data_IF_072880643030
#
_entry.id   IF_072880643030
#
_cell.length_a   1.000
_cell.length_b   1.000
_cell.length_c   1.000
_cell.angle_alpha   90.00
_cell.angle_beta   90.00
_cell.angle_gamma   90.00
#
_symmetry.space_group_name_H-M   'P 1'
#
loop_
_entity.id
_entity.type
_entity.pdbx_description
1 polymer ?
#
# COMPACT_ATOMS: atom_id res chain seq x y z
N UNK A 1 -8.26 39.76 55.61
CA UNK A 1 -9.77 39.75 54.87
C UNK A 1 -9.71 39.87 53.32
N UNK A 2 -8.81 38.31 52.61
CA UNK A 2 -9.80 37.35 52.18
C UNK A 2 -10.12 37.67 50.30
N UNK A 3 -9.57 36.91 49.96
CA UNK A 3 -9.61 36.44 48.07
C UNK A 3 -9.55 35.33 48.16
N UNK A 4 -9.60 34.13 49.00
CA UNK A 4 -9.30 32.60 49.11
C UNK A 4 -10.62 32.16 49.45
N UNK A 5 -11.58 32.72 48.79
CA UNK A 5 -13.08 32.13 48.79
C UNK A 5 -13.70 31.84 47.76
N UNK A 6 -13.14 31.69 46.40
CA UNK A 6 -14.16 31.75 45.13
C UNK A 6 -13.60 30.13 44.35
N UNK A 7 -13.26 28.98 45.67
CA UNK A 7 -12.89 27.72 44.43
C UNK A 7 -13.97 26.69 45.15
N UNK A 8 -15.11 26.84 45.55
CA UNK A 8 -15.81 26.00 45.38
C UNK A 8 -17.62 26.29 45.33
N UNK A 9 -17.78 26.27 43.92
CA UNK A 9 -19.11 25.82 43.36
C UNK A 9 -19.56 24.97 42.45
N UNK A 10 -19.14 23.67 42.86
CA UNK A 10 -19.36 22.39 41.85
C UNK A 10 -20.98 22.45 41.72
N UNK A 11 -21.83 22.36 41.52
CA UNK A 11 -22.81 21.32 40.52
C UNK A 11 -24.12 21.71 39.77
N UNK A 12 -24.54 21.39 38.75
CA UNK A 12 -25.14 21.95 37.86
C UNK A 12 -24.91 21.47 36.51
N UNK A 13 -24.76 20.36 36.29
CA UNK A 13 -25.29 19.14 34.74
C UNK A 13 -24.88 20.36 33.86
N UNK A 14 -23.54 20.04 33.48
CA UNK A 14 -23.74 20.68 31.56
C UNK A 14 -22.60 20.09 31.04
N UNK A 15 -22.36 18.72 30.71
CA UNK A 15 -21.20 17.49 30.19
C UNK A 15 -20.54 18.35 29.20
N UNK A 16 -20.05 19.35 29.36
CA UNK A 16 -18.68 20.05 28.90
C UNK A 16 -18.01 18.72 28.25
N UNK A 17 -18.03 18.07 27.11
CA UNK A 17 -16.89 17.37 26.62
C UNK A 17 -16.29 18.29 26.34
N UNK A 18 -15.35 17.78 26.68
CA UNK A 18 -13.97 18.80 26.97
C UNK A 18 -13.34 18.37 25.32
N UNK A 19 -13.89 19.15 24.87
CA UNK A 19 -13.26 19.22 23.63
C UNK A 19 -11.21 18.83 23.29
N UNK A 20 -11.38 17.67 23.36
CA UNK A 20 -9.89 17.48 22.90
C UNK A 20 -9.35 18.68 22.07
N UNK A 21 -7.87 19.26 22.14
CA UNK A 21 -7.81 20.02 21.56
C UNK A 21 -7.69 19.44 20.09
N UNK A 22 -8.51 20.08 19.20
CA UNK A 22 -8.53 19.35 17.75
C UNK A 22 -6.76 19.69 17.33
N UNK A 23 -6.17 18.65 17.46
CA UNK A 23 -4.76 18.53 16.68
C UNK A 23 -4.88 19.16 15.52
N UNK A 24 -3.78 20.11 15.11
CA UNK A 24 -3.61 20.70 13.80
C UNK A 24 -3.23 19.86 13.02
N UNK A 25 -3.64 19.82 12.07
CA UNK A 25 -3.55 19.34 10.69
C UNK A 25 -4.01 18.14 10.31
N UNK A 26 -5.39 17.41 10.10
CA UNK A 26 -5.90 16.96 9.41
C UNK A 26 -5.25 17.08 7.88
N UNK A 27 -4.37 17.03 7.40
CA UNK A 27 -3.84 17.08 6.44
C UNK A 27 -5.16 16.83 5.40
N UNK A 28 -5.65 18.04 4.80
CA UNK A 28 -7.06 17.69 4.02
C UNK A 28 -5.84 17.08 2.20
N UNK A 29 -6.22 15.18 2.85
CA UNK A 29 -5.45 14.52 1.49
C UNK A 29 -6.82 14.81 0.68
N UNK A 30 -6.54 15.57 -0.55
CA UNK A 30 -7.38 15.77 -1.84
C UNK A 30 -7.32 14.30 -2.98
N UNK A 31 -8.88 13.40 -2.51
CA UNK A 31 -8.25 12.02 -3.02
C UNK A 31 -8.50 12.66 -4.91
N UNK A 32 -8.43 13.69 -5.41
CA UNK A 32 -8.43 13.69 -6.60
C UNK A 32 -7.05 13.95 -6.90
N UNK A 33 -6.09 14.70 -6.23
CA UNK A 33 -4.73 14.59 -6.42
C UNK A 33 -4.14 13.30 -6.03
N UNK A 34 -4.24 12.74 -5.80
CA UNK A 34 -3.80 11.56 -5.38
C UNK A 34 -4.24 10.61 -6.87
N UNK A 35 -5.25 10.54 -6.91
CA UNK A 35 -5.97 9.57 -8.17
C UNK A 35 -4.80 9.98 -9.21
N UNK A 36 -4.77 11.66 -9.84
CA UNK A 36 -4.13 11.89 -10.47
C UNK A 36 -2.31 11.61 -10.40
N UNK A 37 -1.98 11.45 -9.39
CA UNK A 37 -0.12 11.26 -9.30
C UNK A 37 -0.46 9.58 -9.09
N UNK A 38 -1.01 8.72 -9.09
CA UNK A 38 -0.78 7.46 -9.74
C UNK A 38 -0.76 7.10 -10.67
N UNK A 39 -2.55 8.10 -11.66
CA UNK A 39 -2.64 7.80 -13.24
C UNK A 39 -1.05 8.49 -13.61
N UNK A 40 -0.55 9.31 -13.42
CA UNK A 40 0.86 10.06 -14.10
C UNK A 40 1.52 9.40 -13.90
N UNK A 41 2.78 8.13 -12.79
CA UNK A 41 3.02 7.40 -12.27
C UNK A 41 3.07 6.37 -13.00
N UNK A 42 1.51 5.83 -13.47
CA UNK A 42 1.29 4.30 -14.18
C UNK A 42 1.12 4.68 -15.98
N UNK A 43 1.47 5.94 -16.11
CA UNK A 43 1.32 6.46 -17.39
C UNK A 43 2.30 6.67 -18.12
N UNK A 44 3.73 6.98 -16.74
CA UNK A 44 4.69 7.68 -17.32
C UNK A 44 5.51 6.54 -18.66
N UNK A 45 6.31 7.34 -19.30
CA UNK A 45 7.29 5.98 -20.31
C UNK A 45 8.17 5.43 -19.46
N UNK A 46 8.63 6.10 -17.96
CA UNK A 46 9.46 5.24 -17.81
C UNK A 46 9.26 5.54 -16.00
N UNK A 47 9.73 4.53 -15.36
CA UNK A 47 8.99 4.18 -14.04
C UNK A 47 10.34 5.67 -12.91
N UNK A 48 9.14 6.44 -12.63
CA UNK A 48 9.55 7.17 -11.80
C UNK A 48 10.05 7.21 -10.10
N UNK A 49 11.05 6.68 -9.66
CA UNK A 49 11.54 6.23 -8.45
C UNK A 49 10.99 7.36 -7.17
N UNK A 50 11.01 8.82 -7.63
CA UNK A 50 10.93 10.06 -6.52
C UNK A 50 9.42 10.06 -6.63
N UNK A 51 8.36 9.66 -7.84
CA UNK A 51 6.83 10.06 -7.69
C UNK A 51 6.34 8.88 -6.83
N UNK A 52 7.21 6.96 -6.74
CA UNK A 52 6.53 5.97 -6.56
C UNK A 52 7.58 6.37 -5.01
N UNK A 53 8.43 6.83 -4.42
CA UNK A 53 8.55 7.53 -3.12
C UNK A 53 8.15 7.85 -2.57
N UNK A 54 7.37 9.18 -3.07
CA UNK A 54 6.48 10.25 -2.51
C UNK A 54 4.83 9.47 -1.84
N UNK A 55 4.49 8.63 -3.53
CA UNK A 55 3.34 7.44 -2.82
C UNK A 55 3.33 6.67 -1.92
N UNK A 56 5.06 6.33 -1.53
CA UNK A 56 5.14 5.53 -0.38
C UNK A 56 5.37 6.22 1.06
N UNK A 57 4.80 7.81 0.56
CA UNK A 57 4.62 8.63 1.97
C UNK A 57 4.07 7.78 3.22
N UNK A 58 3.96 8.17 4.40
CA UNK A 58 3.54 7.69 5.41
C UNK A 58 1.66 8.02 5.78
N UNK A 59 1.92 9.52 5.46
CA UNK A 59 0.55 9.83 5.04
C UNK A 59 -0.15 9.41 3.54
N UNK A 60 0.22 9.44 2.69
CA UNK A 60 -0.07 8.83 1.68
C UNK A 60 -0.31 7.32 1.43
N UNK A 61 0.36 6.62 1.90
CA UNK A 61 0.10 4.95 1.65
C UNK A 61 -1.14 4.27 1.86
N UNK A 62 -1.95 4.62 2.76
CA UNK A 62 -2.83 3.67 3.28
C UNK A 62 -4.30 3.90 1.70
N UNK A 63 -4.15 5.22 1.70
CA UNK A 63 -4.95 5.65 0.09
C UNK A 63 -4.21 4.78 -1.25
N UNK A 64 -3.15 5.11 -1.41
CA UNK A 64 -2.79 4.38 -2.59
C UNK A 64 -2.83 3.03 -2.33
N UNK A 65 -2.27 2.30 -1.51
CA UNK A 65 -2.37 0.91 -1.28
C UNK A 65 -3.85 0.23 -1.55
N UNK A 66 -4.77 1.51 -1.54
CA UNK A 66 -6.11 1.07 -1.43
C UNK A 66 -7.26 1.27 -2.98
N UNK A 67 -6.23 2.39 -3.32
CA UNK A 67 -6.40 2.65 -5.06
C UNK A 67 -5.69 1.33 -5.82
N UNK A 68 -4.59 1.30 -5.43
CA UNK A 68 -4.17 -0.08 -6.67
C UNK A 68 -4.53 -1.16 -6.77
N UNK A 69 -5.16 -1.45 -4.99
CA UNK A 69 -5.70 -2.89 -4.87
C UNK A 69 -7.38 -2.94 -5.62
N UNK A 70 -7.68 -1.65 -5.93
CA UNK A 70 -8.91 -1.75 -6.89
C UNK A 70 -9.04 -2.12 -7.98
N UNK A 71 -7.30 -1.36 -8.64
CA UNK A 71 -7.15 -1.83 -9.99
C UNK A 71 -6.74 -3.13 -10.43
N UNK A 72 -6.52 -3.87 -9.41
CA UNK A 72 -5.65 -5.16 -9.32
C UNK A 72 -6.84 -6.05 -9.17
N UNK A 73 -7.81 -5.90 -8.25
CA UNK A 73 -9.00 -6.95 -7.86
C UNK A 73 -8.87 -7.19 -6.63
N UNK A 74 -9.49 -8.38 -5.67
CA UNK A 74 -9.47 -8.17 -4.53
C UNK A 74 -8.54 -8.93 -3.64
N UNK A 75 -7.11 -9.13 -4.02
CA UNK A 75 -6.46 -9.95 -3.44
C UNK A 75 -5.68 -8.51 -2.85
N UNK A 76 -5.15 -8.78 -1.47
CA UNK A 76 -4.23 -7.91 -0.64
C UNK A 76 -3.09 -8.86 -0.85
N UNK A 77 -2.25 -8.15 -1.51
CA UNK A 77 -1.10 -8.22 -2.65
C UNK A 77 -0.26 -7.62 -1.20
N UNK A 78 -0.61 -6.34 -0.62
CA UNK A 78 0.11 -5.64 0.59
C UNK A 78 0.61 -6.55 2.22
N UNK A 79 -0.22 -7.18 2.14
CA UNK A 79 -0.55 -8.25 3.21
C UNK A 79 0.15 -9.31 3.24
N UNK A 80 -0.07 -10.00 1.96
CA UNK A 80 1.05 -11.12 1.29
C UNK A 80 2.56 -10.95 1.71
N UNK A 81 2.94 -9.56 1.11
CA UNK A 81 4.48 -9.28 0.69
C UNK A 81 5.04 -8.88 1.97
N UNK A 82 4.22 -8.09 2.98
CA UNK A 82 4.48 -7.39 4.40
C UNK A 82 5.01 -8.05 5.01
N UNK A 83 4.78 -9.44 5.59
CA UNK A 83 5.66 -10.35 6.35
C UNK A 83 6.82 -11.57 5.84
N UNK A 84 6.47 -11.70 4.62
CA UNK A 84 7.25 -12.21 3.99
C UNK A 84 8.46 -12.24 3.77
N UNK A 85 9.92 -13.33 3.39
CA UNK A 85 11.02 -13.37 3.33
C UNK A 85 10.71 -12.89 1.26
N UNK A 86 11.56 -12.16 0.99
CA UNK A 86 12.02 -11.90 -0.58
C UNK A 86 11.80 -13.05 -1.44
N UNK A 87 12.09 -14.12 -0.64
CA UNK A 87 12.19 -15.71 -1.16
C UNK A 87 10.68 -16.25 -1.95
N UNK A 88 10.14 -15.71 -1.05
CA UNK A 88 8.38 -16.47 -1.43
C UNK A 88 7.58 -15.48 -1.97
N UNK A 89 8.39 -14.53 -2.27
CA UNK A 89 7.24 -13.29 -2.87
C UNK A 89 6.61 -14.27 -4.32
N UNK A 90 7.47 -14.87 -5.38
CA UNK A 90 7.05 -15.12 -6.20
C UNK A 90 5.46 -16.22 -6.71
N UNK A 91 6.08 -17.22 -5.24
CA UNK A 91 4.65 -18.16 -4.66
C UNK A 91 3.41 -16.99 -4.76
N UNK A 92 3.79 -16.31 -3.79
CA UNK A 92 2.35 -15.38 -2.87
C UNK A 92 1.77 -14.57 -4.30
N UNK A 93 2.21 -13.72 -5.05
CA UNK A 93 2.24 -13.15 -6.22
C UNK A 93 1.61 -13.87 -6.76
N UNK A 94 2.09 -15.04 -7.40
CA UNK A 94 1.65 -15.87 -8.13
C UNK A 94 -0.19 -16.57 -7.67
N UNK A 95 -0.01 -17.08 -6.03
CA UNK A 95 -1.21 -17.04 -5.75
C UNK A 95 -2.48 -15.70 -5.58
N UNK A 96 -1.79 -14.79 -5.39
CA UNK A 96 -2.51 -13.77 -5.52
C UNK A 96 -2.89 -13.24 -6.33
N UNK A 97 -2.28 -13.60 -7.85
CA UNK A 97 -2.89 -12.80 -9.26
C UNK A 97 -3.87 -14.20 -9.61
N UNK A 98 -3.71 -15.60 -8.83
CA UNK A 98 -4.28 -16.82 -9.20
C UNK A 98 -4.05 -17.73 -10.79
N UNK A 99 -2.80 -17.23 -10.70
CA UNK A 99 -1.64 -18.17 -11.62
C UNK A 99 -1.22 -19.50 -10.96
N UNK A 100 -1.19 -19.46 -9.96
CA UNK A 100 -1.50 -21.05 -8.83
C UNK A 100 -2.49 -21.05 -8.04
N UNK A 101 -3.10 -22.28 -7.80
CA UNK A 101 -4.14 -22.50 -7.23
C UNK A 101 -3.77 -22.71 -5.21
N UNK A 102 -4.93 -22.22 -4.85
CA UNK A 102 -4.87 -21.75 -3.46
C UNK A 102 -4.94 -22.93 -2.32
N UNK A 103 -4.39 -24.43 -3.19
CA UNK A 103 -4.37 -25.36 -1.78
C UNK A 103 -2.80 -25.42 -2.06
N UNK A 104 -1.83 -24.69 -2.96
CA UNK A 104 -0.15 -24.39 -2.59
C UNK A 104 0.13 -24.25 -1.61
N UNK A 105 0.91 -24.75 -0.85
CA UNK A 105 1.61 -24.01 0.45
C UNK A 105 2.36 -22.99 0.56
N UNK A 106 2.03 -21.99 1.37
CA UNK A 106 2.69 -20.97 1.18
C UNK A 106 3.60 -20.58 1.28
N UNK A 107 4.42 -22.13 1.98
CA UNK A 107 5.67 -21.97 2.28
C UNK A 107 6.67 -22.87 1.49
N UNK A 108 6.22 -23.21 0.15
CA UNK A 108 6.46 -24.24 -0.89
C UNK A 108 7.55 -22.89 -1.70
N UNK A 109 8.85 -23.79 -1.74
CA UNK A 109 9.97 -22.56 -2.57
C UNK A 109 9.10 -22.99 -4.04
N UNK A 110 8.67 -21.71 -4.73
CA UNK A 110 8.74 -21.25 -6.19
C UNK A 110 9.23 -20.30 -7.04
N UNK A 111 9.83 -20.32 -7.86
CA UNK A 111 10.89 -18.92 -8.25
C UNK A 111 10.40 -18.30 -9.29
N UNK A 112 11.11 -17.56 -9.78
CA UNK A 112 10.77 -16.78 -11.37
C UNK A 112 10.69 -17.50 -12.38
N UNK A 113 11.58 -18.70 -12.24
CA UNK A 113 11.58 -19.93 -13.65
C UNK A 113 10.38 -20.45 -13.97
N UNK A 114 9.60 -20.71 -12.27
CA UNK A 114 9.04 -21.69 -11.93
C UNK A 114 7.64 -20.90 -12.86
N UNK A 115 7.85 -19.36 -12.22
CA UNK A 115 6.61 -18.30 -12.58
C UNK A 115 6.19 -18.45 -14.39
N UNK A 116 7.96 -18.30 -14.99
CA UNK A 116 7.69 -17.78 -16.48
C UNK A 116 7.65 -19.57 -16.80
N UNK A 117 7.79 -20.59 -16.39
CA UNK A 117 6.89 -21.79 -16.97
C UNK A 117 5.76 -21.58 -17.13
N UNK A 118 4.90 -20.98 -16.03
CA UNK A 118 3.56 -21.07 -15.69
C UNK A 118 3.08 -20.57 -17.09
N UNK A 119 2.06 -21.19 -17.63
CA UNK A 119 1.27 -21.38 -18.83
C UNK A 119 0.13 -19.86 -18.35
N UNK A 120 -0.22 -19.89 -17.71
CA UNK A 120 -1.39 -19.07 -17.16
C UNK A 120 -1.39 -17.58 -17.10
N UNK A 121 -1.85 -16.92 -17.89
CA UNK A 121 -1.67 -15.44 -17.99
C UNK A 121 -1.76 -14.45 -17.09
N UNK A 122 -2.05 -14.72 -15.50
CA UNK A 122 -1.91 -13.85 -14.64
C UNK A 122 -0.63 -14.25 -13.99
N UNK A 123 0.35 -15.50 -14.64
CA UNK A 123 1.96 -15.50 -14.22
C UNK A 123 2.35 -13.89 -14.31
N UNK A 124 1.78 -13.52 -15.62
CA UNK A 124 2.52 -12.13 -16.18
C UNK A 124 2.45 -11.07 -15.33
N UNK A 125 1.27 -11.23 -14.88
CA UNK A 125 1.10 -10.21 -13.64
C UNK A 125 2.10 -9.99 -12.52
N UNK A 126 2.02 -11.13 -12.09
CA UNK A 126 3.04 -11.79 -11.01
C UNK A 126 4.50 -11.37 -11.06
N UNK A 127 5.16 -11.83 -12.68
CA UNK A 127 6.11 -11.57 -13.16
C UNK A 127 6.51 -9.77 -13.35
N UNK A 128 5.40 -9.24 -13.81
CA UNK A 128 5.61 -7.65 -13.58
C UNK A 128 6.27 -7.22 -12.17
N UNK A 129 5.08 -7.71 -11.29
CA UNK A 129 4.84 -7.23 -10.19
C UNK A 129 6.62 -7.50 -9.27
N UNK A 130 7.09 -8.39 -9.62
CA UNK A 130 8.59 -8.56 -9.48
C UNK A 130 9.46 -7.95 -10.47
N UNK A 131 9.37 -6.61 -11.43
CA UNK A 131 10.28 -6.24 -11.86
C UNK A 131 10.69 -7.01 -13.09
N UNK A 132 10.10 -8.32 -13.28
CA UNK A 132 10.96 -9.26 -14.06
C UNK A 132 10.42 -8.94 -15.53
N UNK A 133 9.34 -7.64 -16.19
CA UNK A 133 8.89 -7.41 -17.20
C UNK A 133 9.68 -5.91 -17.09
N UNK A 134 10.34 -5.46 -18.48
CA UNK A 134 10.97 -4.24 -18.20
C UNK A 134 9.64 -3.22 -18.89
N UNK A 135 9.72 -1.65 -17.62
CA UNK A 135 8.27 -1.04 -17.56
C UNK A 135 7.40 -0.55 -18.95
N UNK A 136 8.40 -0.65 -19.87
CA UNK A 136 7.94 0.13 -21.59
C UNK A 136 6.88 -1.19 -22.07
N UNK A 137 6.99 -2.47 -21.30
CA UNK A 137 6.45 -3.74 -22.05
C UNK A 137 5.28 -4.05 -20.99
N UNK A 138 5.07 -3.42 -19.63
CA UNK A 138 3.85 -3.67 -18.93
C UNK A 138 2.06 -2.51 -19.22
N UNK A 139 1.21 -3.86 -19.18
CA UNK A 139 0.21 -3.06 -19.06
C UNK A 139 -0.13 -2.31 -18.41
N UNK A 140 -1.45 -1.20 -18.50
CA UNK A 140 -1.42 -0.62 -16.93
C UNK A 140 -1.62 -1.69 -16.00
N UNK A 141 -2.28 -2.70 -15.61
CA UNK A 141 -2.39 -3.87 -14.70
C UNK A 141 -1.12 -4.49 -14.27
N UNK A 142 -0.52 -4.43 -15.10
CA UNK A 142 0.96 -4.81 -14.56
C UNK A 142 1.64 -3.42 -13.81
N UNK A 143 2.05 -2.44 -14.54
CA UNK A 143 2.20 -1.45 -13.78
C UNK A 143 1.72 -0.80 -12.23
N UNK A 144 0.58 -1.27 -12.35
CA UNK A 144 -0.21 -1.25 -10.54
C UNK A 144 0.76 -1.95 -9.71
N UNK A 145 0.69 -3.38 -10.20
CA UNK A 145 1.01 -4.57 -9.18
C UNK A 145 2.51 -4.24 -8.97
N UNK A 146 3.39 -3.61 -10.34
CA UNK A 146 5.16 -3.24 -9.77
C UNK A 146 4.46 -1.72 -9.00
N UNK A 147 3.91 -1.08 -9.09
CA UNK A 147 3.89 -0.14 -8.07
C UNK A 147 3.63 -0.46 -6.56
N UNK A 148 2.62 -1.23 -6.56
CA UNK A 148 2.30 -1.54 -5.33
C UNK A 148 3.13 -2.34 -4.46
N UNK A 149 3.88 -3.43 -5.33
CA UNK A 149 5.26 -3.97 -4.50
C UNK A 149 5.91 -3.30 -4.56
N UNK A 150 6.42 -2.29 -4.71
CA UNK A 150 7.44 -0.85 -4.91
C UNK A 150 6.88 0.04 -3.53
N UNK A 151 6.14 0.12 -3.26
CA UNK A 151 5.57 1.00 -2.21
C UNK A 151 5.49 0.25 -0.87
N UNK A 152 4.92 -1.15 -1.21
CA UNK A 152 4.86 -2.04 0.60
C UNK A 152 6.38 -2.25 0.56
N UNK A 153 7.16 -2.80 -0.47
CA UNK A 153 9.08 -3.07 -0.22
C UNK A 153 9.45 -1.39 0.67
N UNK A 154 9.19 -0.08 -0.14
CA UNK A 154 9.62 1.18 0.48
C UNK A 154 9.50 1.27 1.91
N UNK A 155 7.81 0.77 2.34
CA UNK A 155 7.71 1.25 3.67
C UNK A 155 8.29 0.18 4.61
N UNK A 156 8.78 -1.08 4.06
CA UNK A 156 9.15 -2.18 5.45
C UNK A 156 10.57 -1.82 5.66
N UNK A 157 11.13 -0.88 4.69
CA UNK A 157 12.37 -0.43 4.89
C UNK A 157 13.01 0.81 5.62
N UNK A 158 11.76 1.36 5.62
CA UNK A 158 11.65 3.13 6.28
C UNK A 158 11.47 2.75 8.37
N UNK A 159 10.84 1.75 8.83
CA UNK A 159 10.61 0.95 10.32
C UNK A 159 11.63 1.07 11.07
N UNK A 160 13.25 1.47 10.30
CA UNK A 160 14.29 1.21 10.91
C UNK A 160 15.19 2.42 11.07
N UNK A 161 14.29 3.68 11.09
CA UNK A 161 14.94 5.07 10.93
C UNK A 161 14.43 5.57 12.49
#
# INVERSE_FOLDING_TARGET
MSRLHELLRLDGTGAARRRRPSLPGIFHFDPTALENRIDWVLTAPTFDFIAADALAARDAYADTVERLHRDLGRYRIASLLAVAPREFWPLRLARAFGAVPHNHWIGERYTVDDLRACKHPEARTALAALGQIPWADQTCRERSAFLLTYIVTRMRRGDHG
#
